data_IF_052479164520
#
_entry.id   IF_052479164520
#
_cell.length_a   1.000
_cell.length_b   1.000
_cell.length_c   1.000
_cell.angle_alpha   90.00
_cell.angle_beta   90.00
_cell.angle_gamma   90.00
#
_symmetry.space_group_name_H-M   'P 1'
#
loop_
_entity.id
_entity.type
_entity.pdbx_description
1 polymer ?
#
# COMPACT_ATOMS: atom_id res chain seq x y z
N UNK A 1 -1.08 -13.44 5.55
CA UNK A 1 -1.14 -12.79 7.15
C UNK A 1 -0.58 -11.93 7.61
N UNK A 2 -0.75 -10.93 8.04
CA UNK A 2 0.06 -9.60 8.79
C UNK A 2 0.13 -9.93 9.71
N UNK A 3 1.33 -10.33 10.79
CA UNK A 3 1.37 -10.43 12.10
C UNK A 3 1.69 -9.19 12.68
N UNK A 4 0.90 -8.89 13.48
CA UNK A 4 0.74 -7.52 14.84
C UNK A 4 2.25 -7.75 15.49
N UNK A 5 3.34 -8.51 14.94
CA UNK A 5 4.93 -8.14 15.16
C UNK A 5 5.55 -7.41 14.43
N UNK A 6 6.07 -6.37 15.32
CA UNK A 6 7.18 -5.22 14.58
C UNK A 6 8.40 -5.96 14.62
N UNK A 7 8.75 -7.68 14.67
CA UNK A 7 9.69 -8.09 14.13
C UNK A 7 9.59 -8.61 12.85
N UNK A 8 8.29 -8.65 12.16
CA UNK A 8 7.82 -9.12 10.62
C UNK A 8 8.55 -7.48 9.51
N UNK A 9 9.62 -7.20 9.70
CA UNK A 9 10.41 -6.35 8.47
C UNK A 9 11.45 -7.36 8.29
N UNK A 10 11.60 -7.68 7.15
CA UNK A 10 12.60 -8.03 6.13
C UNK A 10 13.79 -7.29 5.93
N UNK A 11 15.01 -7.57 5.75
CA UNK A 11 16.27 -7.21 5.99
C UNK A 11 16.38 -6.71 4.23
N UNK A 12 17.67 -5.81 3.81
CA UNK A 12 17.46 -5.30 2.30
C UNK A 12 17.60 -6.91 1.68
N UNK A 13 18.46 -8.01 1.74
CA UNK A 13 18.95 -8.30 1.00
C UNK A 13 17.57 -9.07 0.49
N UNK A 14 17.37 -9.18 1.45
CA UNK A 14 15.43 -10.06 1.61
C UNK A 14 14.50 -9.89 0.74
N UNK A 15 14.60 -8.58 0.69
CA UNK A 15 13.61 -7.29 -0.08
C UNK A 15 14.13 -7.83 -1.73
N UNK A 16 15.33 -7.88 -1.65
CA UNK A 16 16.53 -7.77 -2.94
C UNK A 16 15.85 -9.54 -3.72
N UNK A 17 15.94 -10.36 -2.92
CA UNK A 17 15.83 -12.01 -3.22
C UNK A 17 14.19 -11.84 -3.34
N UNK A 18 13.20 -10.97 -3.09
CA UNK A 18 11.81 -11.01 -2.94
C UNK A 18 11.56 -10.20 -4.93
N UNK A 19 12.82 -10.26 -5.02
CA UNK A 19 12.58 -9.14 -6.50
C UNK A 19 12.13 -7.58 -6.58
N UNK A 20 11.51 -7.20 -4.73
CA UNK A 20 11.00 -5.47 -4.78
C UNK A 20 12.24 -5.11 -4.98
N UNK A 21 11.77 -4.07 -6.03
CA UNK A 21 12.98 -2.64 -5.74
C UNK A 21 12.78 -1.70 -4.66
N UNK A 22 13.88 -1.04 -4.44
CA UNK A 22 13.77 0.18 -3.08
C UNK A 22 14.07 1.28 -3.80
N UNK A 23 12.76 1.89 -3.77
CA UNK A 23 12.78 3.69 -3.77
C UNK A 23 12.82 4.29 -3.06
N UNK A 24 13.96 5.19 -2.72
CA UNK A 24 13.80 6.64 -1.49
C UNK A 24 13.06 7.80 -1.90
N UNK A 25 12.16 7.68 -0.64
CA UNK A 25 11.04 8.47 -0.83
C UNK A 25 11.20 9.52 0.61
N UNK A 26 10.95 10.87 -0.03
CA UNK A 26 11.12 11.96 1.26
C UNK A 26 9.58 12.36 1.95
N UNK A 27 8.44 11.54 1.65
CA UNK A 27 7.52 11.75 2.15
C UNK A 27 7.31 11.65 3.80
N UNK A 28 7.02 12.78 4.81
CA UNK A 28 7.25 12.62 5.96
C UNK A 28 6.28 11.34 6.58
N UNK A 29 4.71 11.42 5.77
CA UNK A 29 4.12 10.52 6.02
C UNK A 29 4.69 9.15 5.81
N UNK A 30 5.45 8.76 4.97
CA UNK A 30 6.46 7.33 5.05
C UNK A 30 7.33 7.48 5.58
N UNK A 31 8.30 8.28 5.70
CA UNK A 31 9.09 8.25 7.00
C UNK A 31 9.90 9.72 7.07
N UNK A 32 10.42 10.77 8.48
CA UNK A 32 11.26 11.48 8.33
C UNK A 32 10.37 12.95 8.75
N UNK A 33 10.38 13.31 10.01
CA UNK A 33 10.49 14.92 9.91
C UNK A 33 11.64 15.59 10.94
N UNK A 34 12.14 16.07 10.66
CA UNK A 34 13.23 17.13 10.99
C UNK A 34 13.00 17.96 12.37
N UNK A 35 13.93 17.45 13.17
CA UNK A 35 13.93 18.66 14.68
C UNK A 35 13.82 19.92 14.56
N UNK A 36 13.16 20.87 14.35
CA UNK A 36 13.84 22.35 14.81
C UNK A 36 13.61 22.42 16.06
N UNK A 37 14.73 22.62 16.58
CA UNK A 37 14.28 22.80 18.17
C UNK A 37 13.94 24.35 18.12
N UNK A 38 12.85 24.55 18.95
CA UNK A 38 11.83 25.40 19.68
C UNK A 38 11.44 24.96 20.93
N UNK A 39 11.58 25.67 21.70
CA UNK A 39 11.23 26.17 22.77
C UNK A 39 10.11 25.48 23.54
N UNK A 40 10.21 24.65 24.85
CA UNK A 40 9.40 25.06 25.69
C UNK A 40 8.27 24.98 26.59
N UNK A 41 7.43 24.60 25.90
CA UNK A 41 5.85 24.44 26.02
C UNK A 41 5.60 23.00 25.44
N UNK A 42 5.09 21.83 24.68
CA UNK A 42 4.81 21.20 24.30
C UNK A 42 5.55 19.91 24.64
N UNK A 43 5.49 19.48 25.86
CA UNK A 43 5.90 18.28 26.66
C UNK A 43 5.04 17.05 25.69
N UNK A 44 4.10 17.06 25.51
CA UNK A 44 3.00 16.22 25.04
C UNK A 44 3.58 15.74 23.41
N UNK A 45 3.99 16.29 22.31
CA UNK A 45 4.58 16.40 21.25
C UNK A 45 5.44 16.47 21.02
N UNK A 46 6.51 16.65 21.63
CA UNK A 46 7.92 16.27 21.71
C UNK A 46 7.83 15.20 22.40
N UNK A 47 7.26 14.19 23.19
CA UNK A 47 6.88 12.80 23.42
C UNK A 47 6.83 11.64 21.96
N UNK A 48 5.40 12.44 21.48
CA UNK A 48 4.96 11.92 20.89
C UNK A 48 6.03 12.00 19.21
N UNK A 49 6.79 12.41 19.05
CA UNK A 49 8.09 13.28 18.09
C UNK A 49 9.05 11.83 18.30
N UNK A 50 9.43 11.90 19.62
CA UNK A 50 10.48 11.57 20.46
C UNK A 50 10.10 9.95 19.94
N UNK A 51 8.86 9.41 20.76
CA UNK A 51 8.52 7.76 20.11
C UNK A 51 8.15 7.56 18.73
N UNK A 52 7.85 8.30 17.68
CA UNK A 52 7.93 8.36 16.37
C UNK A 52 9.50 8.04 16.09
N UNK A 53 10.24 9.06 16.38
CA UNK A 53 11.99 8.90 15.93
C UNK A 53 12.55 7.45 16.39
N UNK A 54 12.28 7.21 17.62
CA UNK A 54 12.26 5.65 18.27
C UNK A 54 12.32 4.46 17.91
N UNK A 55 10.79 4.94 17.01
CA UNK A 55 10.28 3.81 15.99
C UNK A 55 11.02 3.51 14.68
N UNK A 56 11.07 4.35 13.96
CA UNK A 56 12.16 4.96 13.02
C UNK A 56 13.43 4.45 13.01
N UNK A 57 14.02 4.56 14.54
CA UNK A 57 15.84 3.73 14.30
C UNK A 57 15.41 2.36 14.18
N UNK A 58 14.25 2.20 15.07
CA UNK A 58 14.14 0.48 15.18
C UNK A 58 13.81 0.13 14.06
N UNK A 59 13.02 0.80 13.00
CA UNK A 59 13.46 0.39 11.62
C UNK A 59 14.39 0.01 10.96
N UNK A 60 15.88 0.86 10.95
CA UNK A 60 16.78 0.82 10.49
C UNK A 60 17.43 -0.23 10.96
N UNK A 61 17.69 -0.44 12.33
CA UNK A 61 17.87 -1.77 12.93
C UNK A 61 17.73 -3.10 12.51
N UNK A 62 16.21 -3.23 11.88
CA UNK A 62 15.55 -4.49 11.45
C UNK A 62 15.90 -4.69 9.89
N UNK A 63 16.47 -3.24 9.02
CA UNK A 63 16.29 -3.49 7.93
C UNK A 63 18.09 -4.06 7.29
N UNK A 64 18.85 -3.68 8.42
CA UNK A 64 20.44 -3.92 8.26
C UNK A 64 20.98 -4.43 9.13
N UNK A 65 20.67 -5.94 8.96
CA UNK A 65 20.72 -7.27 9.96
C UNK A 65 22.81 -8.13 9.78
N UNK A 66 23.11 -7.63 8.10
CA UNK A 66 23.84 -8.19 7.76
C UNK A 66 24.77 -7.38 7.27
N UNK A 67 26.19 -7.47 7.08
CA UNK A 67 27.34 -6.41 6.84
C UNK A 67 27.00 -6.47 5.05
N UNK A 68 26.15 -7.47 4.54
CA UNK A 68 25.24 -7.37 3.14
C UNK A 68 24.89 -6.37 3.33
N UNK A 69 23.73 -6.19 3.92
CA UNK A 69 22.85 -5.38 4.33
C UNK A 69 23.26 -3.97 3.98
N UNK A 70 24.00 -3.34 4.67
CA UNK A 70 25.17 -2.21 5.18
C UNK A 70 25.46 -2.21 3.45
N UNK A 71 26.41 -3.22 2.75
CA UNK A 71 27.02 -2.60 0.96
C UNK A 71 25.90 -2.09 0.33
N UNK A 72 24.51 -2.65 0.44
CA UNK A 72 23.24 -2.43 -0.21
C UNK A 72 22.90 -1.15 -0.01
N UNK A 73 22.85 -0.79 1.65
CA UNK A 73 22.17 0.59 2.11
C UNK A 73 23.18 1.41 1.54
N UNK A 74 25.04 1.40 1.81
CA UNK A 74 25.62 2.87 0.74
C UNK A 74 25.86 2.51 -0.79
N UNK A 75 25.07 1.74 -0.85
CA UNK A 75 25.05 1.96 -2.59
C UNK A 75 24.51 3.00 -3.19
N UNK A 76 25.16 3.69 -4.42
CA UNK A 76 24.42 4.94 -5.02
C UNK A 76 23.52 5.43 -5.20
N UNK A 77 22.36 4.44 -5.33
CA UNK A 77 20.79 4.54 -5.20
C UNK A 77 20.42 4.91 -4.59
N UNK A 78 20.78 4.19 -3.47
CA UNK A 78 19.50 4.46 -2.42
C UNK A 78 20.43 5.38 -0.86
N UNK A 79 21.84 5.76 -0.77
CA UNK A 79 22.60 6.56 0.23
C UNK A 79 22.36 6.40 1.03
N UNK A 80 21.25 5.44 1.94
CA UNK A 80 21.05 5.38 3.22
C UNK A 80 21.95 5.68 4.26
N UNK A 81 22.92 5.47 4.10
CA UNK A 81 24.35 5.45 5.21
C UNK A 81 25.16 5.73 4.32
N UNK A 82 25.68 6.92 4.83
CA UNK A 82 27.02 7.75 4.15
C UNK A 82 28.63 6.80 4.13
N UNK A 83 28.87 6.58 2.83
CA UNK A 83 29.97 5.59 2.56
C UNK A 83 31.17 5.67 3.62
N UNK A 84 31.28 6.43 4.24
CA UNK A 84 32.37 7.00 5.28
C UNK A 84 32.20 6.47 6.98
N UNK A 85 30.86 5.86 6.67
CA UNK A 85 30.87 4.89 7.67
C UNK A 85 31.13 3.44 7.72
N UNK A 86 31.84 3.08 8.98
CA UNK A 86 32.17 1.58 8.89
C UNK A 86 31.24 0.49 9.61
N UNK A 87 31.08 -0.45 9.15
CA UNK A 87 30.25 -1.65 9.50
C UNK A 87 30.13 -1.27 11.10
N UNK A 88 31.68 -1.27 11.92
CA UNK A 88 31.58 -1.57 13.54
C UNK A 88 31.21 -0.82 14.22
N UNK A 89 31.41 0.72 13.77
CA UNK A 89 30.31 1.55 14.29
C UNK A 89 29.00 1.74 14.00
N UNK A 90 28.70 1.25 12.68
CA UNK A 90 26.88 0.80 12.70
C UNK A 90 26.91 -0.32 14.27
N UNK A 91 27.71 -1.35 13.90
CA UNK A 91 27.05 -2.61 14.86
C UNK A 91 27.01 -1.65 16.05
N UNK A 92 27.99 -1.12 16.55
CA UNK A 92 28.03 -0.17 17.97
C UNK A 92 26.82 1.01 18.33
N UNK A 93 26.60 1.08 17.51
CA UNK A 93 24.72 2.29 17.16
C UNK A 93 23.60 1.24 17.36
N UNK A 94 23.82 0.42 16.72
CA UNK A 94 22.59 -0.55 16.79
C UNK A 94 22.17 -1.74 17.97
N UNK A 95 23.36 -1.87 18.13
CA UNK A 95 23.23 -2.51 19.89
C UNK A 95 22.73 -1.53 20.66
N UNK A 96 23.14 -0.31 20.61
CA UNK A 96 22.74 0.83 21.47
C UNK A 96 20.81 0.68 21.15
N UNK A 97 20.49 0.43 20.18
CA UNK A 97 19.20 0.32 19.37
C UNK A 97 18.26 -0.95 19.84
N UNK A 98 19.20 -2.08 20.57
CA UNK A 98 18.52 -3.16 21.30
C UNK A 98 17.49 -2.95 22.13
N UNK A 99 17.09 -2.23 23.28
CA UNK A 99 16.61 -1.91 24.18
C UNK A 99 15.27 -1.42 23.88
N UNK A 100 14.98 -0.80 22.54
CA UNK A 100 13.74 -0.42 22.22
C UNK A 100 12.44 -1.64 22.17
N UNK A 101 11.61 -1.39 23.34
CA UNK A 101 10.46 -2.17 23.22
C UNK A 101 9.44 -1.86 22.52
N UNK A 102 8.31 -2.18 21.96
CA UNK A 102 6.91 -2.05 21.50
C UNK A 102 6.30 -0.63 22.76
N UNK A 103 6.59 -0.76 23.62
CA UNK A 103 5.76 0.18 24.04
C UNK A 103 6.17 1.78 23.83
N UNK A 104 7.37 1.62 23.59
CA UNK A 104 8.77 3.20 23.47
C UNK A 104 8.18 3.68 21.96
N UNK A 105 7.63 2.97 21.34
CA UNK A 105 7.03 3.55 19.70
C UNK A 105 6.52 3.57 19.50
N UNK A 106 5.62 4.65 18.84
CA UNK A 106 4.67 5.33 18.01
C UNK A 106 3.63 4.57 17.42
N UNK A 107 2.33 4.17 17.86
CA UNK A 107 1.55 3.35 17.36
C UNK A 107 1.57 2.71 16.22
N UNK A 108 2.09 3.18 14.96
CA UNK A 108 2.54 3.09 13.63
C UNK A 108 3.58 1.78 13.89
N UNK A 109 4.52 2.48 14.26
CA UNK A 109 6.19 1.43 14.54
C UNK A 109 5.71 0.34 15.18
N UNK A 110 4.40 -0.24 15.73
CA UNK A 110 3.89 -1.78 16.46
C UNK A 110 4.09 -2.70 15.31
N UNK A 111 3.36 -2.05 13.99
CA UNK A 111 3.18 -2.88 12.78
C UNK A 111 4.99 -3.27 11.80
N UNK A 112 4.97 -4.33 11.75
CA UNK A 112 6.03 -4.56 11.05
C UNK A 112 5.33 -4.60 9.40
N UNK A 113 6.00 -5.17 8.20
CA UNK A 113 5.78 -4.72 6.89
C UNK A 113 4.49 -4.62 6.57
N UNK A 114 3.34 -3.56 6.15
CA UNK A 114 2.35 -3.57 5.45
C UNK A 114 2.21 -3.76 4.11
N UNK A 115 2.10 -4.65 3.36
CA UNK A 115 1.66 -4.64 2.25
C UNK A 115 0.58 -3.90 2.04
N UNK A 116 0.75 -2.94 1.03
CA UNK A 116 0.22 -1.73 0.45
C UNK A 116 -0.96 -2.17 -0.46
N UNK A 117 -1.11 -3.15 -1.39
CA UNK A 117 -2.11 -3.66 -1.88
C UNK A 117 -3.36 -4.26 -1.59
N UNK A 118 -2.43 -5.16 -0.42
CA UNK A 118 -4.07 -5.61 0.54
C UNK A 118 -4.49 -4.46 1.45
N UNK A 119 -3.91 -3.54 2.15
CA UNK A 119 -4.17 -2.58 2.70
C UNK A 119 -5.41 -1.89 1.98
N UNK A 120 -4.63 -1.33 0.84
CA UNK A 120 -5.62 -0.55 0.12
C UNK A 120 -6.95 -1.43 -0.53
N UNK A 121 -6.94 -2.81 -0.78
CA UNK A 121 -7.90 -3.40 -0.39
C UNK A 121 -8.96 -3.67 0.53
N UNK A 122 -8.92 -3.51 1.74
CA UNK A 122 -9.26 -3.02 2.61
C UNK A 122 -9.44 -1.79 3.25
N UNK A 123 -8.92 -1.11 2.66
CA UNK A 123 -9.31 0.75 2.81
C UNK A 123 -10.85 1.00 2.17
N UNK A 124 -11.51 0.63 1.28
CA UNK A 124 -12.87 1.24 1.10
C UNK A 124 -14.29 0.35 2.15
N UNK A 125 -13.55 -0.94 2.78
CA UNK A 125 -14.27 -1.78 3.61
C UNK A 125 -14.11 -1.52 5.72
N UNK A 126 -12.75 -1.19 5.57
CA UNK A 126 -12.50 -0.94 7.29
C UNK A 126 -12.20 0.92 7.40
N UNK A 127 -12.30 1.66 6.30
CA UNK A 127 -11.24 3.00 6.83
C UNK A 127 -12.16 3.75 5.59
N UNK A 128 -13.06 3.70 5.41
CA UNK A 128 -14.05 4.65 4.45
C UNK A 128 -13.86 5.61 3.86
N UNK A 129 -12.15 5.35 3.73
CA UNK A 129 -11.31 6.27 2.22
C UNK A 129 -11.07 5.36 1.59
N UNK A 130 -11.42 5.70 0.57
CA UNK A 130 -10.74 5.00 -0.94
C UNK A 130 -9.35 4.49 -1.12
N UNK A 131 -8.75 5.53 -0.90
CA UNK A 131 -7.34 5.62 -0.59
C UNK A 131 -6.23 6.22 0.08
N UNK A 132 -5.35 5.49 0.62
CA UNK A 132 -4.39 5.96 1.41
C UNK A 132 -3.09 6.52 0.93
N UNK A 133 -2.64 5.83 -0.17
CA UNK A 133 -1.47 6.37 -1.31
C UNK A 133 -1.59 6.27 -2.10
N UNK A 134 -1.22 6.53 -3.32
CA UNK A 134 -1.88 6.16 -4.55
C UNK A 134 0.00 5.77 -4.81
N UNK A 135 0.70 5.11 -4.88
CA UNK A 135 1.65 4.30 -5.07
C UNK A 135 1.55 3.50 -6.12
N UNK A 136 1.65 4.07 -7.26
CA UNK A 136 2.03 3.59 -9.13
C UNK A 136 1.09 2.43 -9.32
N UNK A 137 0.15 2.99 -10.31
CA UNK A 137 0.04 1.92 -11.58
C UNK A 137 -0.39 0.73 -11.60
N UNK A 138 -0.47 0.08 -11.11
CA UNK A 138 -0.68 -1.81 -10.90
C UNK A 138 -2.06 -2.15 -10.97
N UNK A 139 -3.27 -1.27 -11.25
CA UNK A 139 -4.53 -2.04 -11.40
C UNK A 139 -4.45 -3.02 -12.54
N UNK A 140 -3.53 -3.22 -13.45
CA UNK A 140 -3.40 -4.39 -14.48
C UNK A 140 -3.32 -5.53 -13.54
N UNK A 141 -2.22 -6.03 -12.25
CA UNK A 141 -2.28 -7.10 -12.09
C UNK A 141 -3.35 -7.74 -10.88
N UNK A 142 -4.11 -6.62 -10.25
CA UNK A 142 -5.45 -7.13 -10.06
C UNK A 142 -5.88 -6.88 -10.79
N UNK A 143 -6.75 -6.39 -11.98
CA UNK A 143 -7.30 -7.07 -13.06
C UNK A 143 -6.87 -8.72 -13.30
N UNK A 144 -5.92 -8.90 -13.77
CA UNK A 144 -5.16 -9.94 -14.11
C UNK A 144 -5.48 -11.27 -13.55
N UNK A 145 -5.16 -10.97 -12.47
CA UNK A 145 -5.84 -12.38 -11.20
C UNK A 145 -6.94 -13.05 -11.08
N UNK A 146 -7.99 -11.98 -11.27
CA UNK A 146 -9.11 -11.94 -10.77
C UNK A 146 -9.94 -12.33 -12.38
N UNK A 147 -9.29 -12.43 -13.80
CA UNK A 147 -9.95 -12.33 -15.48
C UNK A 147 -9.89 -13.92 -15.26
N UNK A 148 -9.02 -14.42 -14.70
CA UNK A 148 -8.40 -16.41 -14.95
C UNK A 148 -10.08 -16.80 -14.58
N UNK A 149 -9.78 -16.85 -13.14
CA UNK A 149 -11.46 -17.71 -12.83
C UNK A 149 -12.20 -17.55 -13.19
N UNK A 150 -12.84 -15.97 -13.49
CA UNK A 150 -14.14 -15.34 -13.78
C UNK A 150 -14.24 -16.23 -15.48
N UNK A 151 -13.03 -16.23 -16.11
CA UNK A 151 -13.38 -16.82 -17.71
C UNK A 151 -13.89 -18.18 -17.68
N UNK A 152 -12.88 -18.69 -16.47
CA UNK A 152 -13.03 -20.22 -16.59
C UNK A 152 -14.49 -20.62 -15.84
N UNK A 153 -15.24 -20.01 -14.87
CA UNK A 153 -16.39 -19.52 -14.87
C UNK A 153 -17.40 -19.95 -15.95
N UNK A 154 -17.07 -18.82 -16.62
CA UNK A 154 -18.04 -18.40 -17.49
C UNK A 154 -17.78 -19.16 -18.52
N UNK A 155 -16.63 -19.97 -18.81
CA UNK A 155 -16.74 -20.97 -20.18
C UNK A 155 -17.68 -22.12 -19.41
N UNK A 156 -17.80 -22.74 -18.67
CA UNK A 156 -18.29 -23.96 -17.87
C UNK A 156 -19.90 -23.32 -17.97
N UNK A 157 -20.48 -22.26 -17.88
CA UNK A 157 -21.87 -22.15 -17.53
C UNK A 157 -22.09 -21.93 -19.00
N UNK A 158 -21.25 -21.39 -19.84
CA UNK A 158 -21.40 -21.41 -21.47
C UNK A 158 -21.62 -22.54 -21.75
N UNK A 159 -20.97 -23.62 -21.55
CA UNK A 159 -20.53 -25.00 -22.41
C UNK A 159 -22.01 -25.56 -21.46
N UNK A 160 -22.54 -25.44 -20.41
CA UNK A 160 -23.92 -26.05 -19.63
C UNK A 160 -24.88 -25.73 -20.21
N UNK A 161 -25.47 -24.17 -20.32
CA UNK A 161 -26.12 -23.44 -20.93
C UNK A 161 -26.08 -24.25 -22.63
N UNK A 162 -25.07 -23.91 -23.62
CA UNK A 162 -25.24 -24.57 -24.66
C UNK A 162 -25.79 -25.93 -24.99
N UNK A 163 -25.51 -27.17 -24.06
CA UNK A 163 -25.64 -28.27 -23.91
C UNK A 163 -27.09 -27.99 -23.49
N UNK A 164 -27.73 -27.75 -22.80
CA UNK A 164 -29.39 -27.67 -22.11
C UNK A 164 -30.07 -27.33 -23.41
N UNK A 165 -29.48 -26.36 -24.30
CA UNK A 165 -30.39 -26.06 -25.48
C UNK A 165 -30.73 -27.16 -26.50
N UNK A 166 -30.29 -28.21 -26.52
CA UNK A 166 -30.45 -29.01 -27.82
C UNK A 166 -31.19 -30.72 -27.24
N UNK A 167 -32.00 -30.03 -26.12
CA UNK A 167 -32.73 -31.38 -25.81
C UNK A 167 -34.40 -30.98 -25.35
N UNK A 168 -34.76 -29.66 -25.00
CA UNK A 168 -36.36 -29.56 -24.75
C UNK A 168 -36.63 -27.82 -25.39
N UNK A 169 -37.15 -28.31 -26.58
CA UNK A 169 -37.62 -26.66 -26.84
C UNK A 169 -38.40 -25.73 -26.75
N UNK A 170 -39.36 -25.97 -25.81
CA UNK A 170 -40.30 -25.08 -25.76
C UNK A 170 -40.12 -24.88 -24.03
N UNK A 171 -39.24 -25.72 -23.49
CA UNK A 171 -38.90 -24.59 -21.98
C UNK A 171 -37.21 -23.83 -22.18
N UNK A 172 -37.08 -24.53 -23.49
CA UNK A 172 -35.58 -23.37 -23.78
C UNK A 172 -35.73 -21.98 -24.19
N UNK A 173 -37.13 -21.52 -24.57
CA UNK A 173 -37.07 -20.17 -25.24
C UNK A 173 -37.31 -19.28 -24.12
N UNK A 174 -38.09 -19.26 -22.97
CA UNK A 174 -38.27 -18.53 -21.71
C UNK A 174 -36.90 -18.63 -20.90
N UNK A 175 -36.12 -19.96 -20.89
CA UNK A 175 -34.88 -20.38 -20.23
C UNK A 175 -33.39 -19.66 -20.71
N UNK A 176 -33.90 -19.19 -21.95
CA UNK A 176 -32.67 -18.62 -22.89
C UNK A 176 -32.71 -17.35 -22.87
N UNK A 177 -34.24 -16.61 -22.70
CA UNK A 177 -34.48 -15.42 -22.23
C UNK A 177 -34.23 -14.90 -21.11
N UNK A 178 -34.52 -15.86 -20.00
CA UNK A 178 -34.01 -15.16 -18.67
C UNK A 178 -32.63 -15.38 -18.29
N UNK A 179 -31.69 -16.04 -19.12
CA UNK A 179 -30.20 -16.20 -19.15
C UNK A 179 -29.86 -15.00 -20.19
N UNK A 180 -30.25 -14.65 -21.13
CA UNK A 180 -29.82 -13.12 -21.43
C UNK A 180 -30.35 -12.08 -21.04
N UNK A 181 -31.17 -12.00 -20.17
CA UNK A 181 -32.02 -11.11 -19.15
C UNK A 181 -30.76 -10.87 -17.96
N UNK A 182 -30.62 -11.82 -17.12
CA UNK A 182 -28.88 -11.86 -16.43
C UNK A 182 -27.88 -11.78 -17.28
N UNK A 183 -27.51 -12.47 -17.68
CA UNK A 183 -26.10 -11.43 -18.60
C UNK A 183 -26.29 -10.42 -18.69
N UNK A 184 -27.26 -9.86 -18.99
CA UNK A 184 -27.92 -7.93 -19.65
C UNK A 184 -27.47 -7.84 -18.36
N UNK A 185 -28.14 -8.01 -17.21
CA UNK A 185 -28.35 -7.15 -15.74
C UNK A 185 -26.97 -7.41 -15.17
N UNK A 186 -26.02 -8.68 -15.25
CA UNK A 186 -24.72 -8.79 -14.92
C UNK A 186 -23.43 -7.41 -15.49
N UNK A 187 -24.10 -7.68 -16.70
CA UNK A 187 -23.04 -6.97 -17.78
C UNK A 187 -23.40 -5.13 -17.23
N UNK A 188 -24.89 -4.77 -17.04
CA UNK A 188 -24.99 -3.55 -16.94
C UNK A 188 -24.30 -3.07 -15.55
N UNK A 189 -24.18 -4.27 -14.40
CA UNK A 189 -23.89 -4.16 -13.17
C UNK A 189 -22.41 -3.93 -13.00
N UNK A 190 -22.01 -4.68 -13.94
CA UNK A 190 -20.21 -4.52 -14.03
C UNK A 190 -20.02 -3.34 -14.42
N UNK A 191 -20.66 -2.69 -15.60
CA UNK A 191 -20.38 -1.08 -16.27
C UNK A 191 -20.63 0.22 -15.37
N UNK A 192 -21.78 -0.13 -14.38
CA UNK A 192 -22.26 0.69 -13.45
C UNK A 192 -21.02 0.78 -12.40
N UNK A 193 -20.37 -0.44 -11.70
CA UNK A 193 -19.21 -0.04 -11.11
C UNK A 193 -17.92 0.24 -11.54
N UNK A 194 -17.94 -0.14 -12.82
CA UNK A 194 -16.42 0.70 -12.98
C UNK A 194 -17.01 1.93 -13.72
N UNK A 195 -17.84 2.26 -14.30
CA UNK A 195 -17.88 4.17 -13.70
C UNK A 195 -18.03 4.93 -12.79
N UNK A 196 -18.56 3.72 -11.71
CA UNK A 196 -18.60 4.39 -10.28
C UNK A 196 -17.05 4.99 -9.61
N UNK A 197 -16.27 3.94 -10.30
CA UNK A 197 -14.81 3.48 -9.74
C UNK A 197 -14.68 4.61 -10.54
N UNK A 198 -14.61 5.06 -11.87
CA UNK A 198 -14.13 6.04 -13.15
C UNK A 198 -14.33 7.16 -12.32
N UNK A 199 -15.57 7.91 -11.61
CA UNK A 199 -16.42 8.94 -11.19
C UNK A 199 -15.00 9.42 -10.01
N UNK A 200 -15.71 8.34 -9.28
CA UNK A 200 -14.84 8.44 -8.03
C UNK A 200 -13.62 8.67 -7.98
N UNK A 201 -12.30 8.26 -9.13
CA UNK A 201 -11.05 8.59 -9.08
C UNK A 201 -10.87 10.24 -9.52
N UNK A 202 -11.97 10.40 -10.68
CA UNK A 202 -12.10 11.62 -11.39
C UNK A 202 -12.86 12.57 -10.45
N UNK A 203 -13.55 12.69 -9.95
CA UNK A 203 -13.97 13.78 -8.59
C UNK A 203 -12.81 13.79 -7.39
N UNK A 204 -12.01 12.44 -7.56
CA UNK A 204 -10.86 12.71 -5.85
C UNK A 204 -9.52 13.74 -6.77
N UNK A 205 -9.54 13.35 -8.09
CA UNK A 205 -8.15 13.92 -8.74
C UNK A 205 -8.80 15.56 -9.20
N UNK A 206 -10.09 15.71 -9.18
CA UNK A 206 -10.46 17.36 -9.84
C UNK A 206 -10.09 18.24 -8.53
N UNK A 207 -10.78 17.60 -7.40
CA UNK A 207 -10.73 18.00 -5.59
C UNK A 207 -9.48 18.32 -5.61
N UNK A 208 -8.48 17.38 -5.63
CA UNK A 208 -7.01 17.71 -5.13
C UNK A 208 -6.22 18.59 -5.94
N UNK A 209 -6.68 19.08 -7.12
CA UNK A 209 -6.31 20.21 -8.05
C UNK A 209 -7.03 21.36 -7.87
N UNK A 210 -8.14 21.61 -7.20
CA UNK A 210 -9.15 22.54 -6.86
C UNK A 210 -8.55 22.97 -5.51
N UNK A 211 -8.03 22.04 -4.71
CA UNK A 211 -7.55 22.85 -3.53
C UNK A 211 -5.84 22.93 -3.61
N UNK A 212 -5.05 22.40 -4.48
CA UNK A 212 -3.65 22.76 -4.93
C UNK A 212 -3.94 24.00 -5.70
N UNK A 213 -4.89 24.53 -6.58
CA UNK A 213 -5.46 26.19 -6.67
C UNK A 213 -5.46 27.16 -5.99
N UNK A 214 -6.43 26.59 -5.14
CA UNK A 214 -6.93 27.67 -3.81
C UNK A 214 -5.78 28.06 -2.86
N UNK A 215 -4.93 27.19 -2.38
CA UNK A 215 -3.17 27.25 -1.98
C UNK A 215 -2.81 27.72 -2.62
N UNK A 216 -2.74 27.76 -4.19
CA UNK A 216 -1.52 28.84 -4.71
C UNK A 216 -2.22 30.52 -4.72
N UNK A 217 -3.45 30.60 -4.79
CA UNK A 217 -3.81 31.94 -4.90
C UNK A 217 -3.88 32.25 -3.26
N UNK A 218 -4.34 31.68 -2.49
CA UNK A 218 -4.10 32.54 -0.97
C UNK A 218 -2.47 32.60 -1.28
N UNK A 219 -1.54 32.28 -1.22
CA UNK A 219 -0.17 31.82 -1.17
C UNK A 219 0.05 33.71 -2.21
N UNK A 220 -0.20 33.78 -3.07
CA UNK A 220 0.17 35.06 -3.71
C UNK A 220 -0.63 36.60 -3.80
N UNK A 221 -1.69 36.06 -2.30
CA UNK A 221 -2.26 37.37 -1.81
C UNK A 221 -2.07 37.81 -0.50
N UNK A 222 -0.64 37.07 0.27
CA UNK A 222 0.02 37.72 1.12
C UNK A 222 1.79 38.02 0.79
#
# INVERSE_FOLDING_TARGET
MTTLSSSNINALHRQRVKGREIIVTEDPRLHLMYLSESSDCLGNHQSNICKATTGFLRTYRYLIQHESDFNIAQQDGLNLIPKDVNWASFCRFSAELCHIEDSDVSGRYRYGELRLTRLNLYAPLLLRKFHYEQVHGQYGDFFGQLYGPVLFVFAVVSIILSAMQVSIWSVCRWFSILTLMGAAVISAWFILLWLWIFLDEWIYTVRHKLEKERESRNRSRC
#
